data_IF_561850680399
#
_entry.id   IF_561850680399
#
_cell.length_a   1.000
_cell.length_b   1.000
_cell.length_c   1.000
_cell.angle_alpha   90.00
_cell.angle_beta   90.00
_cell.angle_gamma   90.00
#
_symmetry.space_group_name_H-M   'P 1'
#
loop_
_entity.id
_entity.type
_entity.pdbx_description
1 polymer ?
#
# COMPACT_ATOMS: atom_id res chain seq x y z
N UNK A 1 -10.69 -13.50 3.81
CA UNK A 1 -9.92 -12.61 4.47
C UNK A 1 -9.05 -11.71 3.97
N UNK A 2 -9.88 -10.86 3.74
CA UNK A 2 -9.26 -9.16 2.92
C UNK A 2 -10.02 -8.52 3.19
N UNK A 3 -10.54 -7.93 4.28
CA UNK A 3 -11.48 -6.51 4.75
C UNK A 3 -9.65 -5.69 5.42
N UNK A 4 -9.22 -6.25 6.36
CA UNK A 4 -8.37 -6.36 7.02
C UNK A 4 -6.78 -5.68 6.09
N UNK A 5 -6.41 -6.16 4.97
CA UNK A 5 -5.74 -5.84 4.00
C UNK A 5 -5.99 -4.53 3.16
N UNK A 6 -7.10 -4.55 3.15
CA UNK A 6 -8.04 -3.63 2.26
C UNK A 6 -7.85 -2.38 3.01
N UNK A 7 -8.11 -2.54 4.64
CA UNK A 7 -8.26 -1.40 5.21
C UNK A 7 -6.87 -0.68 5.44
N UNK A 8 -6.19 -1.54 5.35
CA UNK A 8 -4.33 -1.33 5.63
C UNK A 8 -3.93 -0.60 4.58
N UNK A 9 -4.48 -0.95 3.17
CA UNK A 9 -3.92 -0.25 1.81
C UNK A 9 -4.32 1.07 1.92
N UNK A 10 -5.68 1.35 2.39
CA UNK A 10 -5.83 2.61 2.59
C UNK A 10 -5.40 3.73 3.20
N UNK A 11 -5.32 3.22 4.63
CA UNK A 11 -4.15 3.63 5.66
C UNK A 11 -3.24 4.24 4.79
N UNK A 12 -2.17 3.25 3.96
CA UNK A 12 -1.27 4.09 3.64
C UNK A 12 -1.59 5.13 2.48
N UNK A 13 -2.66 4.63 1.61
CA UNK A 13 -3.16 6.03 1.01
C UNK A 13 -3.66 7.35 1.68
N UNK A 14 -4.12 7.30 2.57
CA UNK A 14 -5.36 8.55 3.49
C UNK A 14 -3.52 8.99 4.07
N UNK A 15 -2.40 8.70 4.63
CA UNK A 15 -1.42 8.75 5.27
C UNK A 15 -0.15 9.73 4.07
N UNK A 16 -0.54 9.23 2.90
CA UNK A 16 0.35 9.97 1.88
C UNK A 16 -0.12 10.96 1.61
N UNK A 17 -1.40 11.17 1.65
CA UNK A 17 -2.16 12.55 0.99
C UNK A 17 -1.91 13.46 2.31
N UNK A 18 -1.99 13.11 3.19
CA UNK A 18 -2.05 13.72 4.42
C UNK A 18 -0.74 14.46 5.09
N UNK A 19 0.50 13.89 4.57
CA UNK A 19 1.66 14.08 4.71
C UNK A 19 1.81 15.34 3.37
N UNK A 20 1.97 14.60 2.34
CA UNK A 20 1.26 15.70 0.98
C UNK A 20 0.90 17.15 1.48
N UNK A 21 -0.40 17.12 1.86
CA UNK A 21 -0.95 18.56 2.35
C UNK A 21 -0.14 18.82 3.42
N UNK A 22 0.08 18.39 4.50
CA UNK A 22 1.14 19.17 5.60
C UNK A 22 2.50 19.59 4.78
N UNK A 23 3.24 18.35 4.09
CA UNK A 23 4.66 19.15 3.82
C UNK A 23 4.31 20.38 2.46
N UNK A 24 3.03 20.03 1.92
CA UNK A 24 2.50 21.26 0.61
C UNK A 24 2.04 23.14 1.46
N UNK A 25 1.55 22.72 3.04
CA UNK A 25 0.58 23.88 3.47
C UNK A 25 2.58 24.37 4.38
N UNK A 26 3.48 23.59 4.52
CA UNK A 26 4.21 24.12 5.86
C UNK A 26 5.49 24.76 4.50
N UNK A 27 5.07 23.67 3.38
CA UNK A 27 6.57 24.72 2.43
C UNK A 27 5.97 25.76 1.58
N UNK A 28 4.38 26.51 2.17
CA UNK A 28 4.29 28.04 1.71
C UNK A 28 4.42 28.76 2.41
N UNK A 29 4.64 28.29 3.57
CA UNK A 29 4.90 28.88 5.43
C UNK A 29 5.84 29.15 5.47
N UNK A 30 6.90 28.16 5.53
CA UNK A 30 8.39 28.24 6.17
C UNK A 30 9.18 28.37 5.30
N UNK A 31 9.07 28.09 3.67
CA UNK A 31 9.81 27.95 2.47
C UNK A 31 10.29 26.54 2.15
N UNK A 32 9.96 26.40 0.70
CA UNK A 32 9.92 25.40 -0.04
C UNK A 32 11.71 24.55 -0.06
N UNK A 33 12.60 25.56 0.34
CA UNK A 33 13.60 25.24 0.22
C UNK A 33 14.18 23.73 1.37
N UNK A 34 13.81 23.71 2.55
CA UNK A 34 13.62 23.38 3.58
C UNK A 34 12.61 22.04 3.57
N UNK A 35 11.72 21.88 3.02
CA UNK A 35 10.64 21.54 3.22
C UNK A 35 10.34 20.75 1.87
N UNK A 36 11.09 20.56 0.73
CA UNK A 36 11.36 20.10 -0.47
C UNK A 36 11.83 18.56 -0.10
N UNK A 37 12.79 18.55 0.53
CA UNK A 37 13.19 17.01 1.04
C UNK A 37 12.47 16.02 1.59
N UNK A 38 11.02 16.29 2.42
CA UNK A 38 10.11 15.95 2.77
C UNK A 38 9.14 15.27 1.90
N UNK A 39 9.68 15.50 0.63
CA UNK A 39 8.83 15.00 -0.71
C UNK A 39 9.05 13.71 -0.80
N UNK A 40 10.23 13.23 -0.78
CA UNK A 40 10.65 11.65 -0.58
C UNK A 40 10.16 10.99 0.61
N UNK A 41 9.42 11.04 1.47
CA UNK A 41 8.45 10.91 2.47
C UNK A 41 7.29 10.78 1.69
N UNK A 42 6.88 11.27 0.93
CA UNK A 42 5.32 11.40 0.66
C UNK A 42 5.63 10.24 -0.89
N UNK A 43 6.86 10.31 -1.56
CA UNK A 43 6.87 9.02 -3.00
C UNK A 43 7.07 8.20 -1.85
N UNK A 44 7.96 7.87 -0.73
CA UNK A 44 8.16 6.49 -0.07
C UNK A 44 6.76 5.67 0.08
N UNK A 45 6.29 6.66 1.02
CA UNK A 45 5.00 6.03 1.49
C UNK A 45 4.08 5.68 -0.06
N UNK A 46 3.82 6.55 -0.62
CA UNK A 46 3.25 6.12 -2.29
C UNK A 46 3.77 4.83 -2.72
N UNK A 47 5.28 4.76 -2.76
CA UNK A 47 5.92 3.54 -3.05
C UNK A 47 5.38 2.39 -2.50
N UNK A 48 5.27 2.52 -1.16
CA UNK A 48 4.55 1.36 -0.36
C UNK A 48 3.56 1.26 -0.60
N UNK A 49 2.48 2.18 -0.61
CA UNK A 49 0.91 1.36 -0.84
C UNK A 49 1.05 0.81 -2.36
N UNK A 50 1.99 1.18 -3.13
CA UNK A 50 2.22 0.43 -4.60
C UNK A 50 2.48 -0.83 -4.62
N UNK A 51 3.83 -1.16 -3.54
CA UNK A 51 3.92 -1.89 -3.07
C UNK A 51 3.51 -3.42 -2.51
N UNK A 52 2.59 -2.73 -1.54
CA UNK A 52 2.00 -3.64 -1.46
C UNK A 52 0.58 -3.38 -1.76
N UNK A 53 -0.02 -2.99 -3.12
CA UNK A 53 -1.13 -3.30 -3.85
C UNK A 53 -0.57 -4.47 -4.85
N UNK A 54 0.63 -4.59 -5.26
CA UNK A 54 1.09 -5.50 -6.00
C UNK A 54 1.25 -6.96 -5.10
N UNK A 55 2.06 -6.86 -4.07
CA UNK A 55 2.00 -7.78 -3.61
C UNK A 55 1.06 -9.03 -2.87
N UNK A 56 0.06 -8.31 -2.85
CA UNK A 56 -1.48 -8.86 -2.40
C UNK A 56 -2.06 -9.47 -3.90
N UNK A 57 -1.90 -8.64 -5.02
CA UNK A 57 -2.18 -9.21 -5.64
C UNK A 57 -1.42 -10.28 -6.39
N UNK A 58 -0.07 -10.33 -6.15
CA UNK A 58 0.95 -12.03 -6.45
C UNK A 58 0.29 -12.81 -5.03
N UNK A 59 0.01 -12.16 -3.94
CA UNK A 59 -0.42 -13.66 -3.01
C UNK A 59 -1.96 -14.00 -2.98
N UNK A 60 -3.00 -13.24 -3.61
CA UNK A 60 -4.14 -13.97 -3.92
C UNK A 60 -3.98 -14.93 -5.09
N UNK A 61 -3.30 -14.77 -5.98
CA UNK A 61 -2.85 -15.87 -6.87
C UNK A 61 -2.69 -16.65 -6.67
N UNK A 62 -1.49 -17.05 -5.63
CA UNK A 62 -0.65 -18.11 -5.50
C UNK A 62 -1.65 -18.75 -4.17
N UNK A 63 -2.51 -18.32 -3.25
CA UNK A 63 -3.29 -18.80 -2.31
C UNK A 63 -4.76 -19.44 -3.14
N UNK A 64 -5.18 -19.05 -4.80
CA UNK A 64 -6.39 -19.45 -5.30
C UNK A 64 -5.96 -20.96 -6.13
N UNK A 65 -4.28 -20.89 -6.26
CA UNK A 65 -3.75 -22.35 -7.07
C UNK A 65 -3.69 -23.16 -6.29
N UNK A 66 -3.23 -22.76 -4.48
CA UNK A 66 -2.88 -23.90 -3.42
C UNK A 66 -4.27 -24.58 -2.50
N UNK A 67 -5.42 -23.44 -2.51
CA UNK A 67 -6.85 -23.85 -2.93
C UNK A 67 -7.14 -24.87 -3.69
N UNK A 68 -7.02 -24.56 -5.17
CA UNK A 68 -7.48 -25.31 -5.98
C UNK A 68 -6.97 -26.95 -6.31
N UNK A 69 -5.47 -27.29 -5.55
CA UNK A 69 -4.49 -28.25 -5.24
C UNK A 69 -5.03 -28.94 -3.88
N UNK A 70 -5.44 -28.28 -3.12
CA UNK A 70 -6.18 -28.95 -1.83
C UNK A 70 -7.50 -29.73 -2.58
N UNK A 71 -8.34 -28.94 -3.28
CA UNK A 71 -9.65 -29.48 -3.38
C UNK A 71 -9.21 -30.75 -4.39
N UNK A 72 -8.20 -30.17 -5.32
CA UNK A 72 -8.28 -31.86 -6.09
C UNK A 72 -7.92 -33.00 -5.75
N UNK A 73 -7.31 -32.73 -4.01
CA UNK A 73 -6.16 -34.20 -3.55
C UNK A 73 -7.53 -34.15 -2.77
N UNK A 74 -8.54 -33.70 -2.16
CA UNK A 74 -9.87 -33.91 -1.73
C UNK A 74 -10.60 -34.97 -2.21
N UNK A 75 -10.60 -34.96 -3.73
CA UNK A 75 -11.43 -35.52 -4.41
C UNK A 75 -11.28 -36.98 -4.64
N UNK A 76 -9.69 -36.75 -4.81
CA UNK A 76 -9.11 -38.44 -5.12
C UNK A 76 -8.59 -39.30 -4.13
N UNK A 77 -9.57 -39.05 -2.37
CA UNK A 77 -9.80 -39.62 -1.48
C UNK A 77 -10.99 -40.29 -1.05
#
# INVERSE_FOLDING_TARGET
>A
MNTYNTIMRYFWLTAAILIFIVVTVMGIIDGFSKWVFYYLFVLTSLGMYFLKTWMMKRFVNHQAYLEEQKQKSKETL
#
